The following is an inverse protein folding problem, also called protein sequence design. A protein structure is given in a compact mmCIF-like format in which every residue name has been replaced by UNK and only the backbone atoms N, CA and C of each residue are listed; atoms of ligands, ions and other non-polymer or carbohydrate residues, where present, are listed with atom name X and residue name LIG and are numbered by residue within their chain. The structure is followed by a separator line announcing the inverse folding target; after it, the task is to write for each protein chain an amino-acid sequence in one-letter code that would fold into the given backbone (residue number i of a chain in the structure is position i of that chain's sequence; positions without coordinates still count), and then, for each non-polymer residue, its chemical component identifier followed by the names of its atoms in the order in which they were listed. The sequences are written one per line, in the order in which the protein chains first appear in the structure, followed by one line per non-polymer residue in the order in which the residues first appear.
data_IF_007512887260
#
_entry.id   IF_007512887260
#
_cell.length_a   1.000
_cell.length_b   1.000
_cell.length_c   1.000
_cell.angle_alpha   90.00
_cell.angle_beta   90.00
_cell.angle_gamma   90.00
#
_symmetry.space_group_name_H-M   'P 1'
#
loop_
_entity.id
_entity.type
_entity.pdbx_description
1 polymer ?
#
# COMPACT_ATOMS: atom_id res chain seq x y z
N UNK A 1 10.06 -7.88 36.83
CA UNK A 1 10.63 -7.22 38.26
C UNK A 1 9.27 -7.41 39.22
N UNK A 2 9.20 -7.20 40.27
CA UNK A 2 8.23 -7.23 41.50
C UNK A 2 8.68 -6.89 42.86
N UNK A 3 7.70 -6.37 42.87
CA UNK A 3 7.72 -4.95 44.19
C UNK A 3 6.33 -5.02 44.92
N UNK A 4 6.72 -4.69 46.48
CA UNK A 4 5.47 -4.61 47.43
C UNK A 4 5.50 -3.51 47.88
N UNK A 5 4.51 -2.93 47.90
CA UNK A 5 4.21 -0.85 47.78
C UNK A 5 3.90 -0.97 49.27
N UNK A 6 4.56 -0.34 50.33
CA UNK A 6 4.39 0.02 51.68
C UNK A 6 3.50 1.14 52.23
N UNK A 7 2.93 1.56 50.73
CA UNK A 7 2.12 2.52 51.41
C UNK A 7 0.58 2.27 51.58
N UNK A 8 0.07 1.24 51.09
CA UNK A 8 -1.06 0.54 51.21
C UNK A 8 -1.23 -0.71 51.78
N UNK A 9 -0.47 -0.60 52.91
CA UNK A 9 -0.50 -2.03 54.24
C UNK A 9 1.07 -2.86 54.34
N UNK A 10 1.22 -2.85 54.74
CA UNK A 10 2.84 -4.11 54.59
C UNK A 10 2.43 -5.01 53.84
N UNK A 11 2.85 -5.91 52.75
CA UNK A 11 2.87 -6.88 52.54
C UNK A 11 1.54 -7.02 51.54
N UNK A 12 0.54 -6.48 51.69
CA UNK A 12 -0.96 -6.62 50.88
C UNK A 12 -1.03 -6.34 49.58
N UNK A 13 -0.40 -5.69 49.51
CA UNK A 13 0.09 -5.32 47.60
C UNK A 13 0.66 -5.49 47.30
N UNK A 14 0.84 -6.25 45.77
CA UNK A 14 1.64 -6.94 45.00
C UNK A 14 1.73 -6.28 43.55
N UNK A 15 2.92 -5.69 43.19
CA UNK A 15 3.29 -5.75 41.43
C UNK A 15 4.32 -6.27 41.26
N UNK A 16 3.81 -6.47 39.95
CA UNK A 16 4.37 -7.38 38.73
C UNK A 16 4.37 -6.59 37.92
N UNK A 17 5.64 -6.33 37.21
CA UNK A 17 5.84 -5.33 35.67
C UNK A 17 6.85 -6.58 34.51
N UNK A 18 6.68 -6.45 33.84
CA UNK A 18 7.71 -6.78 33.19
C UNK A 18 8.01 -6.11 31.02
N UNK A 19 9.37 -5.88 30.96
CA UNK A 19 8.84 -5.23 29.94
C UNK A 19 9.95 -6.05 28.63
N UNK A 20 9.88 -6.07 27.59
CA UNK A 20 11.11 -7.08 26.31
C UNK A 20 10.45 -6.19 24.86
N UNK A 21 11.77 -6.68 24.84
CA UNK A 21 12.08 -5.85 23.20
C UNK A 21 12.42 -7.31 22.02
N UNK A 22 11.47 -7.69 21.67
CA UNK A 22 12.08 -8.63 20.07
C UNK A 22 12.32 -7.78 18.71
N UNK A 23 13.27 -7.65 18.08
CA UNK A 23 13.97 -7.71 17.15
C UNK A 23 13.63 -8.49 16.26
N UNK A 24 13.30 -7.71 14.79
CA UNK A 24 12.50 -8.74 13.72
C UNK A 24 14.39 -8.51 12.90
N UNK A 25 14.68 -9.87 12.41
CA UNK A 25 15.39 -10.57 11.15
C UNK A 25 14.96 -10.39 9.91
N UNK A 26 14.68 -9.50 9.24
CA UNK A 26 14.40 -9.65 7.48
C UNK A 26 15.19 -8.30 6.81
N UNK A 27 16.57 -8.32 7.44
CA UNK A 27 16.91 -7.04 6.54
C UNK A 27 17.30 -7.75 5.21
N UNK A 28 18.29 -9.12 5.26
CA UNK A 28 18.50 -9.45 4.12
C UNK A 28 18.22 -9.27 2.73
N UNK A 29 16.84 -10.46 3.05
CA UNK A 29 15.81 -10.39 1.97
C UNK A 29 15.33 -9.26 1.27
N UNK A 30 14.80 -8.10 1.79
CA UNK A 30 14.37 -7.06 1.31
C UNK A 30 15.64 -6.19 0.50
N UNK A 31 17.27 -6.01 0.92
CA UNK A 31 18.12 -5.38 -0.15
C UNK A 31 18.14 -6.55 -1.28
N UNK A 32 18.18 -7.86 -1.45
CA UNK A 32 18.46 -8.69 -2.44
C UNK A 32 17.07 -8.73 -3.37
N UNK A 33 15.79 -8.77 -3.12
CA UNK A 33 14.99 -8.09 -3.79
C UNK A 33 14.77 -7.05 -4.33
N UNK A 34 15.16 -5.94 -3.75
CA UNK A 34 15.25 -4.65 -4.45
C UNK A 34 16.58 -4.63 -5.21
N UNK A 35 17.76 -5.07 -4.87
CA UNK A 35 18.72 -4.80 -6.16
C UNK A 35 18.60 -5.92 -7.22
N UNK A 36 18.03 -7.16 -6.87
CA UNK A 36 18.12 -8.30 -7.66
C UNK A 36 17.19 -8.06 -9.07
N UNK A 37 16.27 -7.74 -8.31
CA UNK A 37 14.51 -7.05 -9.78
C UNK A 37 14.85 -6.03 -10.50
N UNK A 38 16.29 -5.17 -9.88
CA UNK A 38 16.45 -3.95 -10.74
C UNK A 38 16.52 -4.36 -12.23
N UNK A 39 15.55 -3.73 -13.00
CA UNK A 39 15.93 -3.24 -14.76
C UNK A 39 17.52 -3.37 -14.67
N UNK A 40 17.52 -3.92 -16.06
CA UNK A 40 19.16 -4.59 -16.56
C UNK A 40 19.66 -5.95 -15.37
N UNK A 41 19.42 -6.03 -14.38
CA UNK A 41 19.73 -7.14 -14.14
C UNK A 41 18.96 -8.62 -13.97
N UNK A 42 17.61 -8.46 -14.38
CA UNK A 42 16.72 -9.74 -14.35
C UNK A 42 16.11 -8.62 -15.44
N UNK A 43 15.86 -10.11 -16.25
CA UNK A 43 14.99 -9.81 -17.59
C UNK A 43 13.96 -10.97 -17.68
N UNK A 44 12.46 -10.88 -17.69
CA UNK A 44 11.52 -11.92 -18.12
C UNK A 44 11.03 -11.64 -19.31
N UNK A 45 11.43 -12.50 -20.26
CA UNK A 45 10.66 -12.39 -21.51
C UNK A 45 9.29 -13.13 -21.94
N UNK A 46 8.06 -12.81 -22.25
CA UNK A 46 7.05 -13.10 -23.28
C UNK A 46 7.02 -13.15 -24.23
N UNK A 47 6.92 -14.30 -25.03
CA UNK A 47 7.07 -14.91 -25.84
C UNK A 47 5.35 -15.08 -26.48
N UNK A 48 5.02 -14.19 -27.44
CA UNK A 48 3.15 -14.14 -27.94
C UNK A 48 3.61 -14.57 -29.03
N UNK A 49 3.00 -15.97 -29.85
CA UNK A 49 3.34 -16.79 -31.00
C UNK A 49 2.03 -16.98 -31.42
N UNK A 50 1.25 -16.51 -32.66
CA UNK A 50 -0.40 -17.06 -33.05
C UNK A 50 -0.93 -18.64 -33.19
N UNK A 51 1.04 -19.07 -33.73
CA UNK A 51 1.41 -20.19 -33.91
C UNK A 51 1.77 -21.31 -32.50
N UNK A 52 1.35 -22.55 -32.74
CA UNK A 52 1.87 -23.36 -31.44
C UNK A 52 3.12 -22.87 -31.62
N UNK A 53 3.72 -22.53 -30.00
CA UNK A 53 4.68 -22.31 -29.66
C UNK A 53 4.98 -23.75 -28.83
N UNK A 54 5.93 -24.44 -29.48
CA UNK A 54 6.76 -25.32 -28.59
C UNK A 54 8.32 -24.97 -28.08
N UNK A 55 8.36 -25.73 -26.52
CA UNK A 55 10.20 -25.75 -26.10
C UNK A 55 10.95 -26.16 -27.52
N UNK A 56 10.78 -26.93 -28.12
CA UNK A 56 12.11 -26.60 -29.26
C UNK A 56 12.06 -25.24 -30.43
N UNK A 57 10.98 -24.56 -30.09
CA UNK A 57 10.90 -23.11 -31.19
C UNK A 57 11.66 -22.09 -30.40
N UNK A 58 12.13 -22.74 -29.18
CA UNK A 58 12.62 -21.23 -28.73
C UNK A 58 14.02 -21.88 -28.28
N UNK A 59 14.87 -20.66 -28.61
CA UNK A 59 16.24 -20.56 -28.79
C UNK A 59 16.77 -20.03 -27.77
N UNK A 60 18.03 -21.03 -26.85
CA UNK A 60 18.59 -20.59 -25.86
C UNK A 60 19.43 -20.48 -25.76
N UNK A 61 20.70 -19.54 -24.71
CA UNK A 61 20.08 -18.89 -23.76
C UNK A 61 19.48 -17.60 -24.74
N UNK A 62 18.09 -16.59 -24.28
CA UNK A 62 17.41 -15.68 -24.35
C UNK A 62 18.17 -14.49 -24.21
N UNK A 63 18.24 -13.45 -25.32
CA UNK A 63 19.24 -12.38 -25.67
C UNK A 63 18.65 -10.85 -24.68
N UNK A 64 19.18 -10.80 -23.76
CA UNK A 64 18.84 -9.63 -22.80
C UNK A 64 18.71 -8.61 -23.88
N UNK A 65 17.34 -7.75 -23.73
CA UNK A 65 16.95 -6.65 -24.44
C UNK A 65 16.97 -5.38 -23.55
N UNK A 66 17.48 -5.62 -22.43
CA UNK A 66 17.90 -4.42 -21.87
C UNK A 66 19.43 -4.68 -21.00
N UNK A 67 20.22 -3.11 -21.69
CA UNK A 67 21.74 -3.25 -20.98
C UNK A 67 21.86 -3.44 -19.38
N UNK A 68 22.15 -4.39 -18.70
CA UNK A 68 22.83 -3.68 -17.67
C UNK A 68 22.94 -2.34 -17.04
N UNK A 69 22.28 -1.75 -15.82
CA UNK A 69 21.97 -0.18 -15.56
C UNK A 69 21.98 0.81 -16.37
N UNK A 70 21.42 0.25 -17.86
CA UNK A 70 20.68 1.45 -18.69
C UNK A 70 19.36 2.21 -17.66
N UNK A 71 19.39 3.33 -18.52
CA UNK A 71 18.18 4.62 -17.85
C UNK A 71 17.11 4.48 -18.39
N UNK A 72 16.28 3.64 -17.62
CA UNK A 72 14.89 3.41 -17.76
C UNK A 72 13.92 5.12 -17.73
N UNK A 73 12.86 5.41 -19.30
CA UNK A 73 12.45 6.02 -19.35
C UNK A 73 11.07 6.39 -18.09
N UNK A 74 11.08 7.38 -17.56
CA UNK A 74 9.50 7.29 -16.45
C UNK A 74 8.85 7.38 -17.14
N UNK A 75 8.43 7.23 -18.45
CA UNK A 75 7.47 6.72 -19.62
C UNK A 75 6.94 5.53 -19.22
N UNK A 76 7.95 4.84 -19.54
CA UNK A 76 7.79 3.22 -19.15
C UNK A 76 7.11 2.77 -18.25
N UNK A 77 5.83 1.48 -18.97
CA UNK A 77 4.69 1.12 -17.97
C UNK A 77 5.46 -0.62 -17.79
N UNK A 78 6.27 -1.19 -18.54
CA UNK A 78 6.39 -2.50 -18.81
C UNK A 78 7.37 -2.65 -17.51
N UNK A 79 8.20 -2.07 -16.69
CA UNK A 79 9.43 -2.03 -16.14
C UNK A 79 8.46 -1.85 -14.54
N UNK A 80 8.89 -2.78 -13.71
CA UNK A 80 8.52 -2.77 -12.12
C UNK A 80 9.86 -1.95 -11.54
N UNK A 81 9.90 -0.83 -11.13
CA UNK A 81 10.98 -0.25 -10.36
C UNK A 81 10.60 -0.18 -8.79
N UNK A 82 11.72 -1.19 -8.25
CA UNK A 82 11.92 -1.18 -6.61
C UNK A 82 13.04 0.21 -5.90
N UNK A 83 12.10 0.40 -5.03
CA UNK A 83 12.89 1.55 -4.19
C UNK A 83 13.37 1.23 -2.59
N UNK A 84 13.94 1.25 -1.64
CA UNK A 84 14.36 0.98 -0.42
C UNK A 84 14.68 2.43 0.39
N UNK A 85 13.77 2.63 1.34
CA UNK A 85 14.39 4.09 2.15
C UNK A 85 15.72 3.44 2.78
N UNK A 86 16.74 4.93 2.53
CA UNK A 86 18.13 5.00 3.06
C UNK A 86 18.26 5.22 4.48
N UNK A 87 16.84 5.29 5.17
CA UNK A 87 16.90 5.05 6.38
C UNK A 87 16.12 4.20 7.34
N UNK A 88 15.83 2.90 6.43
CA UNK A 88 15.58 1.88 7.20
C UNK A 88 16.06 1.67 8.61
N UNK A 89 15.05 1.01 9.60
CA UNK A 89 15.78 0.57 10.88
C UNK A 89 14.77 -0.70 11.13
N UNK A 90 15.98 -1.28 11.98
CA UNK A 90 15.17 -2.68 12.40
C UNK A 90 13.99 -2.75 12.59
N UNK A 91 12.98 -3.53 12.37
CA UNK A 91 11.52 -3.64 13.24
C UNK A 91 12.08 -4.04 14.67
N UNK A 92 11.06 -3.35 15.65
CA UNK A 92 11.19 -4.06 16.97
C UNK A 92 9.25 -4.17 17.14
N UNK A 93 9.42 -5.29 17.86
CA UNK A 93 7.92 -5.16 19.13
C UNK A 93 8.19 -5.29 20.51
N UNK A 94 7.78 -3.96 21.16
CA UNK A 94 7.62 -4.08 22.71
C UNK A 94 6.68 -4.62 23.33
N UNK A 95 6.58 -5.50 24.47
CA UNK A 95 5.78 -6.23 25.32
C UNK A 95 5.83 -5.79 26.19
N UNK A 96 4.53 -5.29 27.04
CA UNK A 96 4.51 -4.63 28.64
C UNK A 96 3.41 -5.66 29.55
N UNK A 97 4.08 -5.88 30.72
CA UNK A 97 2.85 -6.42 31.64
C UNK A 97 2.70 -5.75 32.28
N UNK A 98 1.45 -5.87 33.42
CA UNK A 98 1.58 -4.94 34.71
C UNK A 98 0.76 -6.00 35.28
N UNK A 99 0.32 -6.35 36.55
CA UNK A 99 -0.04 -7.27 37.64
C UNK A 99 -0.04 -6.38 39.04
N UNK A 100 -1.20 -5.97 39.22
CA UNK A 100 -1.53 -5.74 41.03
C UNK A 100 -2.37 -6.44 41.25
N UNK A 101 -1.86 -7.44 42.55
CA UNK A 101 -2.30 -8.18 43.71
C UNK A 101 -2.73 -7.55 44.63
N UNK A 102 -3.71 -7.20 45.22
CA UNK A 102 -4.30 -6.79 46.74
C UNK A 102 -4.97 -7.88 47.31
N UNK A 103 -4.96 -7.84 48.49
CA UNK A 103 -5.42 -8.63 49.74
C UNK A 103 -6.37 -7.18 50.26
N UNK A 104 -7.67 -7.70 50.45
CA UNK A 104 -8.49 -6.76 50.39
C UNK A 104 -9.31 -7.72 52.41
N UNK A 105 -9.95 -7.00 53.00
CA UNK A 105 -10.75 -7.00 54.43
C UNK A 105 -11.50 -8.25 54.26
N UNK A 106 -11.77 -9.03 55.00
CA UNK A 106 -12.82 -10.40 54.58
C UNK A 106 -12.26 -11.20 54.20
N UNK A 107 -10.79 -11.39 54.10
CA UNK A 107 -10.16 -12.87 52.94
C UNK A 107 -10.51 -12.74 51.79
N UNK A 108 -10.82 -11.43 50.95
CA UNK A 108 -10.71 -10.97 49.62
C UNK A 108 -9.64 -10.84 48.91
N UNK A 109 -9.54 -11.37 47.63
CA UNK A 109 -8.29 -10.69 46.79
C UNK A 109 -8.66 -10.62 45.63
N UNK A 110 -7.76 -9.20 45.23
CA UNK A 110 -8.25 -8.54 43.68
C UNK A 110 -6.92 -8.65 42.86
N UNK A 111 -7.41 -9.33 41.82
CA UNK A 111 -5.84 -9.02 40.74
C UNK A 111 -6.69 -8.04 39.45
N UNK A 112 -5.49 -7.21 38.96
CA UNK A 112 -5.48 -6.52 37.76
C UNK A 112 -4.36 -6.85 36.98
N UNK A 113 -4.85 -7.19 35.66
CA UNK A 113 -3.98 -7.80 34.88
C UNK A 113 -4.00 -6.96 33.65
N UNK A 114 -2.61 -6.24 33.32
CA UNK A 114 -2.49 -5.69 31.76
C UNK A 114 -1.77 -6.09 31.14
N UNK A 115 -1.92 -6.31 29.87
CA UNK A 115 -1.50 -6.72 28.82
C UNK A 115 -0.85 -6.11 27.67
N UNK A 116 0.36 -5.56 27.08
CA UNK A 116 0.44 -4.69 25.57
C UNK A 116 1.52 -5.04 24.64
N UNK A 117 1.46 -4.53 23.69
CA UNK A 117 2.30 -5.01 22.69
C UNK A 117 2.45 -4.04 21.70
N UNK A 118 3.19 -3.36 20.96
CA UNK A 118 3.61 -2.20 19.87
C UNK A 118 4.72 -2.86 19.40
N UNK A 119 4.64 -2.73 17.73
CA UNK A 119 5.12 -2.70 16.54
C UNK A 119 6.00 -1.37 16.65
N UNK A 120 7.11 -1.09 15.92
CA UNK A 120 7.57 0.37 15.59
C UNK A 120 8.50 -0.16 14.53
N UNK A 121 8.17 0.62 13.69
CA UNK A 121 9.45 0.76 12.59
C UNK A 121 8.88 -0.62 11.34
N UNK A 122 7.99 -1.26 11.55
CA UNK A 122 7.49 -2.35 10.82
C UNK A 122 7.97 -1.81 9.63
N UNK A 123 8.19 -2.81 9.03
CA UNK A 123 8.54 -2.97 7.83
C UNK A 123 7.13 -2.69 6.54
N UNK A 124 6.98 -1.76 5.77
CA UNK A 124 5.83 -1.83 4.38
C UNK A 124 6.27 -1.41 3.17
N UNK A 125 6.27 -2.50 2.70
CA UNK A 125 6.10 -1.66 1.34
C UNK A 125 4.84 -0.99 1.07
N UNK A 126 5.56 -0.21 -0.08
CA UNK A 126 4.31 0.68 -0.64
C UNK A 126 4.33 0.82 -2.15
N UNK A 127 2.79 0.76 -2.56
CA UNK A 127 2.86 1.42 -4.34
C UNK A 127 2.71 1.97 -4.44
N UNK A 128 3.89 3.44 -5.40
CA UNK A 128 3.28 4.38 -5.81
C UNK A 128 2.36 4.17 -6.75
N UNK A 129 2.14 3.39 -7.81
CA UNK A 129 1.13 3.24 -8.98
C UNK A 129 0.21 3.07 -7.91
N UNK A 130 -0.47 2.52 -7.00
CA UNK A 130 -1.91 2.61 -6.21
C UNK A 130 -3.19 2.97 -6.94
N UNK A 131 -3.96 2.46 -7.28
CA UNK A 131 -5.48 3.23 -7.59
C UNK A 131 -5.75 3.61 -6.34
N UNK A 132 -5.34 5.21 -6.50
CA UNK A 132 -6.20 6.19 -5.38
C UNK A 132 -7.18 7.16 -6.01
N UNK A 133 -8.32 6.81 -5.98
CA UNK A 133 -9.78 7.52 -6.94
C UNK A 133 -10.32 8.46 -5.67
N UNK A 134 -9.64 8.49 -4.49
CA UNK A 134 -9.84 9.17 -3.34
C UNK A 134 -9.38 10.49 -3.19
N UNK A 135 -8.21 10.43 -3.30
CA UNK A 135 -7.54 12.04 -3.11
C UNK A 135 -6.83 12.12 -4.46
N UNK A 136 -7.47 11.98 -5.69
CA UNK A 136 -6.92 12.34 -6.60
C UNK A 136 -8.56 13.54 -7.49
N UNK A 137 -9.56 13.26 -6.55
CA UNK A 137 -10.60 13.68 -7.10
C UNK A 137 -11.49 13.09 -8.34
N UNK A 138 -10.88 11.51 -8.48
CA UNK A 138 -11.80 11.07 -9.49
C UNK A 138 -13.25 10.99 -9.09
N UNK A 139 -13.24 10.31 -7.72
CA UNK A 139 -14.23 9.88 -7.34
C UNK A 139 -15.38 10.77 -6.83
N UNK A 140 -14.76 12.25 -6.27
CA UNK A 140 -16.31 13.08 -6.69
C UNK A 140 -16.13 13.75 -8.41
N UNK A 141 -15.36 13.82 -9.03
CA UNK A 141 -15.61 13.99 -10.54
C UNK A 141 -16.76 13.07 -11.18
N UNK A 142 -16.46 11.41 -10.75
CA UNK A 142 -17.52 10.92 -11.13
C UNK A 142 -18.78 10.81 -10.59
N UNK A 143 -18.80 11.80 -9.06
CA UNK A 143 -20.46 11.31 -8.21
C UNK A 143 -20.97 12.72 -8.69
N UNK A 144 -20.38 14.12 -9.46
CA UNK A 144 -20.64 14.95 -9.87
C UNK A 144 -21.23 14.86 -10.99
N UNK A 145 -20.29 14.25 -11.88
CA UNK A 145 -21.10 13.36 -13.33
C UNK A 145 -22.69 13.15 -12.84
N UNK A 146 -22.27 12.07 -11.97
CA UNK A 146 -23.38 10.61 -12.08
C UNK A 146 -24.85 12.05 -11.62
N UNK A 147 -24.77 13.19 -10.55
CA UNK A 147 -25.63 13.62 -10.29
C UNK A 147 -25.93 14.71 -11.34
N UNK A 148 -25.46 14.77 -12.81
CA UNK A 148 -25.52 15.39 -14.13
C UNK A 148 -24.82 16.71 -14.24
N UNK A 149 -23.70 16.72 -12.63
CA UNK A 149 -23.10 18.00 -13.07
C UNK A 149 -22.16 17.67 -13.94
N UNK A 150 -21.14 18.98 -14.09
CA UNK A 150 -19.89 19.27 -14.97
C UNK A 150 -18.17 18.94 -13.85
N UNK A 151 -17.62 18.36 -13.66
CA UNK A 151 -16.63 18.31 -13.34
C UNK A 151 -15.72 18.55 -14.28
N UNK A 152 -14.71 19.59 -13.76
CA UNK A 152 -13.78 20.16 -14.14
C UNK A 152 -12.18 19.47 -14.63
N UNK A 153 -12.27 18.50 -13.56
CA UNK A 153 -11.42 17.34 -13.74
C UNK A 153 -11.65 16.67 -14.96
N UNK A 154 -12.46 16.14 -15.44
CA UNK A 154 -12.71 15.40 -16.53
C UNK A 154 -12.87 16.41 -17.72
N UNK A 155 -12.85 17.19 -17.61
CA UNK A 155 -12.97 18.60 -18.80
C UNK A 155 -10.94 18.53 -19.18
N UNK A 156 -10.04 19.06 -18.06
CA UNK A 156 -8.93 18.62 -18.23
C UNK A 156 -8.41 17.62 -18.37
N UNK A 157 -8.83 15.94 -17.96
CA UNK A 157 -8.12 15.11 -18.43
C UNK A 157 -8.58 14.53 -19.69
N UNK A 158 -10.14 14.68 -20.26
CA UNK A 158 -9.84 14.77 -21.46
C UNK A 158 -10.02 15.52 -22.74
N UNK A 159 -9.21 16.62 -22.33
CA UNK A 159 -9.33 18.04 -23.17
C UNK A 159 -8.68 17.44 -24.49
N UNK A 160 -9.24 17.78 -25.57
CA UNK A 160 -8.82 17.53 -26.87
C UNK A 160 -9.39 16.39 -27.58
N UNK A 161 -10.02 15.42 -26.53
CA UNK A 161 -10.37 14.02 -27.35
C UNK A 161 -12.16 14.07 -27.49
N UNK A 162 -12.45 13.42 -28.84
CA UNK A 162 -13.69 13.40 -28.92
C UNK A 162 -14.37 12.31 -28.25
N UNK A 163 -15.49 12.20 -27.35
CA UNK A 163 -16.29 11.18 -27.13
C UNK A 163 -17.81 11.18 -27.30
N UNK A 164 -17.44 11.72 -28.58
CA UNK A 164 -19.27 11.51 -29.45
C UNK A 164 -19.79 13.12 -29.68
N UNK A 165 -20.11 13.69 -28.65
CA UNK A 165 -20.46 14.98 -28.34
C UNK A 165 -19.72 16.53 -29.21
N UNK A 166 -18.48 15.73 -29.85
CA UNK A 166 -17.47 16.39 -30.23
C UNK A 166 -16.32 16.61 -29.58
N UNK A 167 -15.12 17.45 -29.70
CA UNK A 167 -14.03 17.71 -28.97
C UNK A 167 -14.02 18.67 -27.48
N UNK A 168 -14.05 17.38 -26.53
CA UNK A 168 -13.29 18.05 -25.11
C UNK A 168 -12.78 19.35 -25.18
N UNK A 169 -13.17 20.50 -24.46
CA UNK A 169 -12.48 21.94 -24.60
C UNK A 169 -12.94 22.80 -23.33
N UNK A 170 -14.22 21.74 -22.63
CA UNK A 170 -14.01 22.49 -21.11
C UNK A 170 -15.00 24.12 -20.97
N UNK A 171 -15.74 24.29 -22.46
CA UNK A 171 -16.65 25.74 -21.89
C UNK A 171 -18.02 24.79 -22.73
N UNK A 172 -17.91 24.30 -24.27
CA UNK A 172 -18.64 23.75 -25.02
C UNK A 172 -18.84 22.48 -24.97
N UNK A 173 -17.88 22.12 -25.00
CA UNK A 173 -18.38 20.44 -24.74
C UNK A 173 -17.29 20.08 -23.54
N UNK A 174 -18.68 19.43 -22.75
CA UNK A 174 -17.58 19.24 -21.49
C UNK A 174 -17.30 17.93 -21.06
N UNK A 175 -15.91 17.08 -20.68
CA UNK A 175 -15.70 15.83 -20.16
C UNK A 175 -16.80 15.11 -19.75
N UNK A 176 -17.69 15.52 -18.58
CA UNK A 176 -18.63 15.04 -17.94
C UNK A 176 -20.24 14.43 -18.85
N UNK A 177 -20.35 15.85 -19.49
CA UNK A 177 -21.49 15.31 -20.88
C UNK A 177 -21.31 14.46 -21.90
N UNK A 178 -19.82 14.38 -22.09
CA UNK A 178 -19.57 13.78 -23.07
C UNK A 178 -19.54 11.86 -23.16
N UNK A 179 -18.92 11.80 -21.38
CA UNK A 179 -19.24 10.40 -20.71
C UNK A 179 -20.43 9.94 -20.73
N UNK A 180 -21.52 10.83 -20.21
CA UNK A 180 -22.81 10.41 -19.86
C UNK A 180 -23.60 10.31 -21.61
N UNK A 181 -22.89 10.50 -22.77
CA UNK A 181 -23.67 10.17 -23.82
C UNK A 181 -22.51 8.96 -24.86
N UNK A 182 -21.66 8.56 -24.48
CA UNK A 182 -21.24 7.99 -24.38
C UNK A 182 -21.75 6.36 -24.45
N UNK A 183 -21.94 5.46 -25.69
CA UNK A 183 -22.29 3.88 -25.34
C UNK A 183 -22.13 3.00 -24.52
N UNK A 184 -20.55 3.14 -24.36
CA UNK A 184 -19.51 2.01 -23.20
C UNK A 184 -19.93 3.12 -21.99
N UNK A 185 -19.60 4.12 -21.71
CA UNK A 185 -19.60 4.54 -20.05
C UNK A 185 -21.21 5.39 -19.52
N UNK A 186 -22.01 5.21 -20.64
CA UNK A 186 -23.27 5.69 -20.25
C UNK A 186 -23.90 5.16 -18.97
N UNK A 187 -24.01 3.58 -18.89
CA UNK A 187 -24.66 2.74 -18.42
C UNK A 187 -23.73 2.99 -16.78
N UNK A 188 -22.32 3.53 -16.17
CA UNK A 188 -21.56 3.82 -15.38
C UNK A 188 -22.90 5.30 -14.63
N UNK A 189 -22.93 6.17 -15.17
CA UNK A 189 -23.54 7.76 -15.00
C UNK A 189 -25.37 7.44 -14.84
N UNK A 190 -25.99 6.45 -15.26
CA UNK A 190 -27.56 6.56 -15.66
C UNK A 190 -27.82 6.34 -14.00
N UNK A 191 -28.43 7.17 -13.58
CA UNK A 191 -28.90 7.18 -12.09
C UNK A 191 -29.69 5.88 -12.49
N UNK A 192 -29.93 5.24 -10.85
CA UNK A 192 -30.41 4.63 -9.94
C UNK A 192 -31.67 5.61 -9.17
#
# INVERSE_FOLDING_TARGET
LSWSIPYFGRDKTILRMGYSVGYERNALRLVDIVSGDQPGLSTTRYLFSQDLLTLADVRLPLTPTEQPLETVPLTDRQQTVRSFDTNLRTPYVQNWNLTIERQLPGNFGLEVRYVGSKGTKLLRAINLNEVNIFENQILDAFQVTQAGGSAPLFDRIFNGLNLGLGRVNGTTVRGSASLRALQDTRAFFANT
#
